data_IF_035007032839
#
_entry.id   IF_035007032839
#
_cell.length_a   1.000
_cell.length_b   1.000
_cell.length_c   1.000
_cell.angle_alpha   90.00
_cell.angle_beta   90.00
_cell.angle_gamma   90.00
#
_symmetry.space_group_name_H-M   'P 1'
#
loop_
_entity.id
_entity.type
_entity.pdbx_description
1 polymer ?
#
# COMPACT_ATOMS: atom_id res chain seq x y z
N UNK A 1 -21.17 6.65 -12.07
CA UNK A 1 -20.58 5.19 -11.57
C UNK A 1 -21.56 4.70 -10.88
N UNK A 2 -21.37 3.23 -10.50
CA UNK A 2 -21.83 2.38 -9.15
C UNK A 2 -20.92 2.41 -8.33
N UNK A 3 -21.19 2.64 -7.01
CA UNK A 3 -20.31 2.17 -6.09
C UNK A 3 -20.21 1.12 -5.68
N UNK A 4 -18.31 1.10 -5.53
CA UNK A 4 -17.34 -0.31 -4.93
C UNK A 4 -17.11 -0.01 -4.29
N UNK A 5 -16.97 -1.45 -3.41
CA UNK A 5 -16.57 -0.97 -2.23
C UNK A 5 -14.32 -1.63 -2.42
N UNK A 6 -14.17 -1.75 -1.78
CA UNK A 6 -12.44 -1.18 -1.46
C UNK A 6 -11.64 -1.51 -0.12
N UNK A 7 -10.22 -2.37 -0.19
CA UNK A 7 -9.57 -2.85 1.14
C UNK A 7 -8.40 -2.71 0.73
N UNK A 8 -7.35 -2.44 1.65
CA UNK A 8 -6.12 -2.38 1.65
C UNK A 8 -5.47 -4.01 3.31
N UNK A 9 -4.90 -4.59 2.23
CA UNK A 9 -4.14 -5.68 3.75
C UNK A 9 -2.40 -5.10 3.53
N UNK A 10 -2.43 -4.49 4.51
CA UNK A 10 -0.66 -4.24 5.01
C UNK A 10 -0.06 -5.11 6.11
N UNK A 11 1.05 -5.92 5.49
CA UNK A 11 1.66 -6.59 6.40
C UNK A 11 2.80 -5.06 6.91
N UNK A 12 3.33 -5.59 7.82
CA UNK A 12 4.39 -4.91 8.68
C UNK A 12 5.69 -5.26 8.57
N UNK A 13 6.69 -4.80 8.30
CA UNK A 13 8.02 -5.30 9.32
C UNK A 13 7.97 -5.25 10.65
N UNK A 14 8.46 -5.92 11.40
CA UNK A 14 8.84 -5.94 12.80
C UNK A 14 9.81 -6.15 13.15
N UNK A 15 11.05 -5.20 13.95
CA UNK A 15 11.84 -5.23 14.77
C UNK A 15 12.42 -4.99 15.88
N UNK A 16 12.67 -5.65 16.47
CA UNK A 16 13.38 -5.67 17.98
C UNK A 16 15.00 -5.12 18.30
N UNK A 17 14.98 -3.98 18.53
CA UNK A 17 16.17 -3.64 18.57
C UNK A 17 16.78 -3.42 20.27
N UNK A 18 17.65 -5.08 20.88
CA UNK A 18 17.66 -4.65 22.27
C UNK A 18 18.62 -3.57 22.52
N UNK A 19 18.80 -3.13 24.13
CA UNK A 19 19.75 -2.49 24.35
C UNK A 19 21.06 -3.58 25.16
N UNK A 20 21.38 -4.44 24.01
CA UNK A 20 22.26 -5.44 24.54
C UNK A 20 22.60 -6.49 23.53
N UNK A 21 22.93 -7.61 23.42
CA UNK A 21 23.36 -9.01 22.78
C UNK A 21 22.16 -10.25 23.27
N UNK A 22 20.86 -9.82 23.26
CA UNK A 22 19.82 -10.41 23.63
C UNK A 22 18.82 -10.77 21.89
N UNK A 23 18.92 -12.09 21.75
CA UNK A 23 17.46 -13.10 21.04
C UNK A 23 16.56 -12.76 21.54
N UNK A 24 15.45 -12.16 20.60
CA UNK A 24 14.44 -12.24 21.01
C UNK A 24 13.41 -12.86 19.81
N UNK A 25 13.10 -14.26 20.06
CA UNK A 25 11.94 -14.55 18.94
C UNK A 25 10.77 -13.25 18.57
N UNK A 26 10.54 -12.77 17.11
CA UNK A 26 9.89 -12.00 16.79
C UNK A 26 8.78 -12.36 17.21
N UNK A 27 8.00 -13.61 16.97
CA UNK A 27 6.54 -14.01 18.15
C UNK A 27 6.28 -13.54 18.94
N UNK A 28 7.30 -13.22 19.54
CA UNK A 28 7.33 -13.18 21.22
C UNK A 28 6.84 -11.41 21.23
N UNK A 29 7.62 -10.55 20.68
CA UNK A 29 7.30 -9.35 20.40
C UNK A 29 6.01 -9.16 19.44
N UNK A 30 5.56 -9.53 18.70
CA UNK A 30 4.40 -9.47 18.57
C UNK A 30 3.32 -10.11 19.05
N UNK A 31 3.51 -10.98 19.88
CA UNK A 31 2.54 -11.57 21.02
C UNK A 31 2.13 -10.28 22.12
N UNK A 32 2.99 -9.52 22.40
CA UNK A 32 2.63 -8.11 22.88
C UNK A 32 2.02 -7.42 22.19
N UNK A 33 2.27 -6.75 21.05
CA UNK A 33 1.95 -6.24 20.60
C UNK A 33 0.06 -6.68 20.21
N UNK A 34 -0.33 -7.70 20.15
CA UNK A 34 -1.57 -8.46 20.04
C UNK A 34 -2.16 -8.14 21.59
N UNK A 35 -1.53 -8.51 22.63
CA UNK A 35 -2.46 -8.18 24.08
C UNK A 35 -2.54 -6.98 24.17
N UNK A 36 -1.92 -5.88 23.56
CA UNK A 36 -2.13 -4.54 23.11
C UNK A 36 -3.09 -4.21 22.60
N UNK A 37 -3.70 -5.24 21.35
CA UNK A 37 -5.02 -4.48 20.68
C UNK A 37 -6.40 -5.14 21.30
N UNK A 38 -5.87 -6.55 21.63
CA UNK A 38 -6.90 -7.57 22.22
C UNK A 38 -6.66 -7.87 23.12
N UNK A 39 -6.77 -7.72 24.41
CA UNK A 39 -6.40 -8.21 25.84
C UNK A 39 -7.06 -9.17 25.76
N UNK A 40 -6.71 -10.45 27.35
CA UNK A 40 -7.08 -11.75 26.71
C UNK A 40 -7.43 -12.76 25.48
N UNK A 41 -7.05 -12.07 24.57
CA UNK A 41 -7.45 -13.29 23.04
C UNK A 41 -6.42 -13.86 22.73
N UNK A 42 -6.48 -15.28 22.89
CA UNK A 42 -5.53 -16.23 22.07
C UNK A 42 -5.86 -16.69 21.04
N UNK A 43 -6.25 -15.61 19.50
CA UNK A 43 -5.33 -16.12 18.33
C UNK A 43 -4.55 -15.02 17.88
N UNK A 44 -3.59 -15.25 17.43
CA UNK A 44 -2.69 -14.40 16.27
C UNK A 44 -3.92 -13.91 14.88
N UNK A 45 -5.04 -13.71 15.25
CA UNK A 45 -6.09 -13.38 14.14
C UNK A 45 -7.66 -12.89 14.75
N UNK A 46 -7.76 -11.86 14.55
CA UNK A 46 -8.97 -11.13 15.04
C UNK A 46 -9.67 -9.87 14.27
N UNK A 47 -11.14 -9.91 14.34
CA UNK A 47 -11.83 -8.52 13.85
C UNK A 47 -11.92 -7.79 15.03
N UNK A 48 -11.38 -6.57 14.67
CA UNK A 48 -11.54 -4.99 15.60
C UNK A 48 -12.86 -4.36 15.28
N UNK A 49 -13.10 -3.33 16.31
CA UNK A 49 -14.24 -3.25 16.34
C UNK A 49 -14.35 -1.46 15.47
N UNK A 50 -13.18 -1.33 14.53
CA UNK A 50 -13.62 -0.74 13.91
C UNK A 50 -13.80 -1.46 12.18
N UNK A 51 -14.01 -2.33 12.64
CA UNK A 51 -14.23 -3.92 11.05
C UNK A 51 -13.42 -4.05 10.39
N UNK A 52 -11.73 -3.44 11.31
CA UNK A 52 -10.31 -4.25 10.04
C UNK A 52 -10.41 -5.28 11.26
N UNK A 53 -9.51 -6.01 10.28
CA UNK A 53 -8.49 -7.84 10.57
C UNK A 53 -7.60 -7.20 10.93
N UNK A 54 -6.90 -8.17 12.36
CA UNK A 54 -5.77 -7.96 12.46
C UNK A 54 -5.21 -9.25 13.09
N UNK A 55 -3.93 -9.80 12.13
CA UNK A 55 -3.88 -11.34 12.22
C UNK A 55 -2.31 -11.51 11.93
N UNK A 56 -1.69 -12.37 12.09
CA UNK A 56 -0.49 -12.45 12.05
C UNK A 56 -0.14 -13.58 10.88
N UNK A 57 0.28 -13.23 9.35
CA UNK A 57 0.52 -13.46 8.50
C UNK A 57 1.90 -14.36 8.33
N UNK A 58 2.29 -14.79 7.12
CA UNK A 58 3.33 -15.69 6.98
C UNK A 58 4.41 -15.39 7.18
N UNK A 59 5.81 -15.52 8.15
CA UNK A 59 7.05 -14.94 8.40
C UNK A 59 6.93 -14.24 9.50
N UNK A 60 5.98 -14.41 10.45
CA UNK A 60 5.72 -13.41 11.56
C UNK A 60 5.34 -11.93 11.27
N UNK A 61 4.61 -11.33 9.76
CA UNK A 61 4.50 -10.37 10.11
C UNK A 61 2.83 -9.85 10.86
N UNK A 62 3.27 -8.52 11.63
CA UNK A 62 1.70 -8.30 11.45
C UNK A 62 1.28 -7.61 10.05
N UNK A 63 -0.11 -7.65 10.12
CA UNK A 63 -0.94 -8.10 8.80
C UNK A 63 -2.02 -7.05 10.05
N UNK A 64 -2.35 -5.87 9.13
CA UNK A 64 -3.73 -5.34 8.94
C UNK A 64 -4.42 -4.78 7.89
N UNK A 65 -5.45 -5.76 7.66
CA UNK A 65 -6.81 -5.31 6.92
C UNK A 65 -7.44 -4.50 7.18
N UNK A 66 -7.91 -3.18 6.17
CA UNK A 66 -8.84 -2.50 6.23
C UNK A 66 -10.45 -3.22 6.32
N UNK A 67 -11.32 -2.24 6.90
CA UNK A 67 -12.55 -2.48 6.94
C UNK A 67 -12.86 -2.14 4.91
N UNK A 68 -14.26 -3.26 4.49
CA UNK A 68 -14.56 -2.82 3.60
C UNK A 68 -14.90 -0.78 3.98
N UNK A 69 -14.27 -0.19 2.42
CA UNK A 69 -14.91 0.85 2.29
C UNK A 69 -15.14 1.05 0.92
N UNK A 70 -16.17 1.87 0.90
CA UNK A 70 -16.58 2.64 -0.48
C UNK A 70 -16.23 4.24 -0.88
N UNK A 71 -15.66 4.88 -0.08
CA UNK A 71 -15.04 6.13 -0.09
C UNK A 71 -13.94 6.30 -0.48
N UNK A 72 -13.02 6.66 -1.11
CA UNK A 72 -11.67 6.78 -1.18
C UNK A 72 -10.99 7.38 -0.10
N UNK A 73 -11.54 8.39 0.47
CA UNK A 73 -11.13 8.86 1.79
C UNK A 73 -10.88 8.77 2.66
N UNK A 74 -12.26 7.28 2.85
CA UNK A 74 -12.43 6.24 4.52
C UNK A 74 -11.45 5.48 4.25
N UNK A 75 -11.18 4.86 2.94
CA UNK A 75 -9.91 3.96 2.95
C UNK A 75 -8.60 3.95 3.20
N UNK A 76 -8.27 5.75 3.00
CA UNK A 76 -7.21 6.20 3.20
C UNK A 76 -7.19 6.50 5.28
N UNK A 77 -8.37 7.11 5.38
CA UNK A 77 -8.31 7.31 6.98
C UNK A 77 -7.89 6.27 7.76
N UNK A 78 -8.99 4.78 6.76
CA UNK A 78 -8.49 3.60 8.22
C UNK A 78 -7.42 2.59 7.98
N UNK A 79 -6.45 3.22 6.29
CA UNK A 79 -5.34 2.44 6.12
C UNK A 79 -4.81 3.08 7.42
N UNK A 80 -4.69 4.81 7.58
CA UNK A 80 -4.17 5.49 8.44
C UNK A 80 -4.46 4.88 10.10
N UNK A 81 -5.43 4.70 10.52
CA UNK A 81 -5.96 4.37 11.46
C UNK A 81 -4.71 2.78 11.55
N UNK A 82 -4.99 2.03 10.93
CA UNK A 82 -4.16 0.52 11.19
C UNK A 82 -2.99 0.77 12.14
N UNK A 83 -1.55 1.79 10.99
CA UNK A 83 -0.13 2.33 11.53
C UNK A 83 -0.60 2.91 12.75
N UNK A 84 -1.85 4.08 13.08
CA UNK A 84 -2.01 4.60 14.75
C UNK A 84 -2.27 3.02 15.45
N UNK A 85 -3.22 2.24 15.29
CA UNK A 85 -3.31 1.34 16.41
C UNK A 85 -2.09 0.64 16.56
N UNK A 86 -1.23 0.14 15.79
CA UNK A 86 -0.01 -0.38 16.01
C UNK A 86 1.10 0.66 16.80
N UNK A 87 0.96 2.02 16.05
CA UNK A 87 2.00 3.13 17.11
C UNK A 87 1.25 2.67 18.68
N UNK A 88 0.19 2.47 19.03
CA UNK A 88 -0.64 3.01 20.09
C UNK A 88 -0.26 1.24 21.08
N UNK A 89 0.17 0.58 20.33
CA UNK A 89 0.41 -0.88 21.45
C UNK A 89 1.34 -0.81 21.68
N UNK A 90 2.87 0.27 21.01
CA UNK A 90 4.24 -0.16 21.27
C UNK A 90 4.63 0.11 22.67
N UNK A 91 4.36 1.71 23.76
CA UNK A 91 4.43 1.46 24.95
C UNK A 91 3.72 0.11 25.46
N UNK A 92 3.02 -0.64 25.43
CA UNK A 92 2.23 -1.52 26.11
C UNK A 92 3.47 -2.87 25.97
N UNK A 93 3.48 -2.86 24.78
CA UNK A 93 4.46 -3.97 24.20
C UNK A 93 6.11 -3.95 24.64
N UNK A 94 6.37 -2.67 24.70
CA UNK A 94 7.83 -2.39 25.45
C UNK A 94 7.81 -2.44 27.16
N UNK A 95 6.43 -2.14 27.65
CA UNK A 95 6.68 -2.54 29.26
C UNK A 95 6.66 -3.92 29.31
N UNK A 96 5.87 -4.70 28.74
CA UNK A 96 6.03 -6.20 28.91
C UNK A 96 7.46 -6.99 28.91
N UNK A 97 7.91 -6.51 27.80
CA UNK A 97 9.51 -6.79 27.37
C UNK A 97 10.18 -6.50 29.05
N UNK A 98 10.02 -4.92 29.26
CA UNK A 98 10.91 -4.54 30.60
C UNK A 98 10.75 -5.30 31.64
N UNK A 99 9.30 -5.50 31.65
CA UNK A 99 8.90 -6.59 32.92
C UNK A 99 9.86 -8.05 32.71
N UNK A 100 10.28 -8.50 31.75
CA UNK A 100 11.02 -9.66 31.54
C UNK A 100 12.47 -9.20 31.62
N UNK A 101 12.86 -8.37 31.98
CA UNK A 101 14.05 -8.40 31.98
C UNK A 101 14.81 -7.59 30.41
N UNK A 102 13.69 -7.21 29.53
CA UNK A 102 14.66 -6.92 28.00
C UNK A 102 14.40 -5.30 28.13
N UNK A 103 15.43 -4.86 28.02
CA UNK A 103 15.20 -3.20 27.55
C UNK A 103 15.59 -3.00 25.95
N UNK A 104 14.83 -2.14 24.89
CA UNK A 104 14.88 -1.98 23.76
C UNK A 104 14.03 -1.67 23.05
N UNK A 105 13.85 -1.24 21.88
CA UNK A 105 13.02 -0.44 21.25
C UNK A 105 12.15 -1.19 20.34
N UNK A 106 11.03 -1.06 20.17
CA UNK A 106 10.12 -2.00 18.95
C UNK A 106 10.01 -1.15 17.78
N UNK A 107 10.34 -1.45 16.35
CA UNK A 107 10.44 -0.55 15.33
C UNK A 107 9.25 -1.60 14.28
N UNK A 108 8.39 -0.68 13.74
CA UNK A 108 7.17 -1.27 13.06
C UNK A 108 7.65 -0.66 11.47
N UNK A 109 7.70 -1.30 10.68
CA UNK A 109 8.17 -0.67 9.05
C UNK A 109 6.58 -0.86 8.14
N UNK A 110 6.05 0.02 7.43
CA UNK A 110 5.10 -0.37 6.80
C UNK A 110 5.90 0.29 4.91
N UNK A 111 6.74 -1.08 4.73
CA UNK A 111 7.60 -1.47 3.92
C UNK A 111 6.98 -2.95 2.93
N UNK A 112 7.89 -2.97 2.29
CA UNK A 112 8.17 -4.52 1.72
C UNK A 112 8.52 -5.24 1.27
N UNK A 113 10.09 -4.96 2.11
CA UNK A 113 11.22 -5.95 2.40
C UNK A 113 12.30 -5.47 3.58
N UNK A 114 12.50 -6.81 3.77
CA UNK A 114 13.98 -6.78 4.80
C UNK A 114 14.88 -6.78 4.46
N UNK A 115 15.48 -6.49 5.62
CA UNK A 115 17.54 -6.81 5.05
C UNK A 115 17.81 -7.79 5.15
N UNK A 116 17.16 -8.93 4.71
CA UNK A 116 17.67 -10.18 4.14
C UNK A 116 17.07 -10.68 2.60
N UNK A 117 16.07 -9.62 2.19
CA UNK A 117 15.53 -9.87 0.95
C UNK A 117 14.34 -10.53 0.38
N UNK A 118 13.80 -10.79 2.17
CA UNK A 118 12.27 -10.99 1.98
C UNK A 118 11.54 -10.33 1.85
N UNK A 119 10.50 -10.47 1.73
CA UNK A 119 9.45 -9.53 0.85
C UNK A 119 7.88 -10.02 1.12
N UNK A 120 7.37 -8.79 1.56
CA UNK A 120 5.85 -8.71 2.37
C UNK A 120 4.94 -7.75 1.31
N UNK A 121 3.54 -7.68 1.46
CA UNK A 121 2.64 -7.13 0.59
C UNK A 121 1.92 -5.83 1.20
N UNK A 122 1.49 -5.27 0.32
CA UNK A 122 0.64 -3.68 0.66
C UNK A 122 -0.36 -4.52 -0.80
N UNK A 123 -1.30 -5.69 -0.46
CA UNK A 123 -2.53 -6.06 -1.30
C UNK A 123 -3.38 -4.85 -1.29
N UNK A 124 -3.76 -4.82 -2.83
CA UNK A 124 -5.53 -3.90 -2.98
C UNK A 124 -6.46 -4.72 -3.13
N UNK A 125 -7.79 -4.90 -2.99
CA UNK A 125 -8.92 -5.51 -2.86
C UNK A 125 -9.77 -4.68 -4.00
N UNK A 126 -10.53 -4.89 -4.69
CA UNK A 126 -11.77 -3.85 -5.55
C UNK A 126 -12.92 -4.83 -5.94
N UNK A 127 -13.76 -4.85 -5.06
CA UNK A 127 -14.89 -5.36 -5.91
C UNK A 127 -15.09 -5.24 -7.29
N UNK A 128 -15.55 -6.46 -8.20
CA UNK A 128 -15.51 -6.30 -9.79
C UNK A 128 -16.82 -7.19 -9.69
N UNK A 129 -17.78 -6.72 -10.79
CA UNK A 129 -18.88 -7.13 -11.39
C UNK A 129 -18.50 -8.65 -12.12
N UNK A 130 -19.55 -9.77 -12.39
CA UNK A 130 -19.14 -10.97 -12.14
C UNK A 130 -19.32 -11.09 -13.57
N UNK A 131 -20.42 -9.98 -14.30
CA UNK A 131 -21.28 -10.47 -15.89
C UNK A 131 -20.42 -9.42 -16.78
N UNK A 132 -18.66 -8.95 -16.35
CA UNK A 132 -17.50 -9.38 -17.30
C UNK A 132 -16.27 -10.00 -17.38
N UNK A 133 -15.92 -10.21 -18.54
CA UNK A 133 -14.69 -11.04 -19.02
C UNK A 133 -14.18 -10.51 -18.15
N UNK A 134 -12.79 -11.28 -17.29
CA UNK A 134 -12.37 -11.22 -16.24
C UNK A 134 -10.89 -11.58 -17.04
N UNK A 135 -11.00 -12.29 -18.03
CA UNK A 135 -9.29 -12.45 -18.87
C UNK A 135 -8.98 -10.87 -19.92
N UNK A 136 -10.18 -10.26 -20.18
CA UNK A 136 -10.49 -8.93 -21.16
C UNK A 136 -10.19 -7.59 -19.97
N UNK A 137 -10.72 -7.44 -18.95
CA UNK A 137 -10.87 -7.10 -17.94
C UNK A 137 -9.07 -6.98 -17.45
N UNK A 138 -8.44 -8.20 -16.98
CA UNK A 138 -7.29 -8.39 -16.80
C UNK A 138 -6.02 -7.78 -17.79
N UNK A 139 -6.21 -8.21 -19.04
CA UNK A 139 -5.27 -7.55 -20.26
C UNK A 139 -5.32 -6.17 -20.09
N UNK A 140 -6.51 -5.52 -19.78
CA UNK A 140 -6.15 -3.73 -19.82
C UNK A 140 -5.75 -3.40 -18.55
N UNK A 141 -5.77 -4.17 -17.58
CA UNK A 141 -5.48 -3.66 -16.31
C UNK A 141 -3.95 -3.59 -15.94
N UNK A 142 -3.23 -4.55 -16.65
CA UNK A 142 -1.49 -4.93 -16.93
C UNK A 142 -0.93 -4.08 -17.12
N UNK A 143 -0.64 -2.91 -18.04
CA UNK A 143 -0.57 -2.10 -18.27
C UNK A 143 0.00 -0.81 -17.71
N UNK A 144 -1.15 -0.48 -17.31
CA UNK A 144 -1.74 0.58 -15.94
C UNK A 144 -0.76 0.20 -14.57
N UNK A 145 -1.21 -1.51 -14.23
CA UNK A 145 -0.43 -1.58 -13.30
C UNK A 145 1.09 -1.72 -13.02
N UNK A 146 1.48 -1.84 -14.10
CA UNK A 146 3.28 -1.98 -14.76
C UNK A 146 3.63 -0.94 -14.48
N UNK A 147 2.83 0.23 -15.20
CA UNK A 147 3.57 1.65 -15.13
C UNK A 147 2.54 2.69 -13.76
N UNK A 148 1.99 2.28 -13.11
CA UNK A 148 1.38 3.39 -12.04
C UNK A 148 2.60 3.39 -11.13
N UNK A 149 3.32 2.64 -10.53
CA UNK A 149 4.80 2.67 -10.12
C UNK A 149 4.99 4.25 -9.79
N UNK A 150 5.36 4.79 -11.00
CA UNK A 150 5.63 6.20 -10.88
C UNK A 150 5.06 7.31 -9.98
N UNK A 151 4.36 6.86 -9.47
CA UNK A 151 3.21 7.66 -8.95
C UNK A 151 3.25 6.38 -7.50
N UNK A 152 2.99 5.41 -7.44
CA UNK A 152 2.56 4.83 -6.60
C UNK A 152 3.66 4.23 -5.50
N UNK A 153 5.49 4.10 -5.81
CA UNK A 153 6.18 3.52 -5.68
C UNK A 153 6.69 4.48 -4.30
N UNK A 154 6.92 3.23 -3.68
CA UNK A 154 8.03 3.50 -2.26
C UNK A 154 9.44 3.54 -1.95
N UNK A 155 9.18 3.92 -3.15
CA UNK A 155 11.52 3.59 -3.31
C UNK A 155 12.61 2.41 -2.54
N UNK A 156 13.30 2.28 -2.63
CA UNK A 156 14.07 1.34 -2.43
C UNK A 156 15.78 1.77 -3.26
N UNK A 157 16.51 1.65 -1.71
CA UNK A 157 18.12 1.56 -1.87
C UNK A 157 18.66 -0.31 -2.48
N UNK A 158 19.17 -0.89 -3.50
CA UNK A 158 19.28 -2.27 -3.41
C UNK A 158 21.17 -1.85 -3.70
N UNK A 159 21.81 -3.02 -3.56
CA UNK A 159 22.84 -2.97 -4.51
C UNK A 159 22.39 -4.16 -5.47
N UNK A 160 23.30 -3.27 -6.84
CA UNK A 160 23.23 -4.64 -7.95
C UNK A 160 24.23 -4.12 -8.53
N UNK A 161 24.72 -5.66 -8.28
CA UNK A 161 26.62 -5.87 -8.94
C UNK A 161 27.33 -5.22 -7.85
N UNK A 162 27.22 -5.07 -6.88
CA UNK A 162 27.79 -4.41 -5.66
C UNK A 162 27.88 -2.64 -5.75
N UNK A 163 26.80 -2.53 -6.54
CA UNK A 163 26.69 -0.62 -6.57
C UNK A 163 25.23 -0.37 -6.04
N UNK A 164 25.04 0.59 -5.23
CA UNK A 164 24.29 1.05 -5.10
C UNK A 164 23.21 1.87 -6.22
N UNK A 165 22.10 1.13 -6.35
CA UNK A 165 21.04 2.20 -7.09
C UNK A 165 19.84 2.10 -6.43
N UNK A 166 18.99 3.47 -6.54
CA UNK A 166 17.63 3.73 -6.32
C UNK A 166 16.72 3.35 -7.64
N UNK A 167 15.79 2.16 -6.94
CA UNK A 167 14.49 2.15 -7.60
C UNK A 167 13.62 2.99 -7.34
N UNK A 168 12.28 2.99 -7.99
CA UNK A 168 11.15 3.48 -7.81
C UNK A 168 10.09 2.70 -6.75
N UNK A 169 10.18 1.11 -7.06
CA UNK A 169 9.47 0.46 -6.35
C UNK A 169 10.04 -0.56 -5.48
N UNK A 170 9.68 -1.19 -3.89
CA UNK A 170 9.89 -2.18 -3.71
C UNK A 170 9.80 -3.31 -4.41
N UNK A 171 8.50 -3.76 -4.48
CA UNK A 171 7.73 -4.77 -5.38
C UNK A 171 8.51 -5.36 -6.74
N UNK A 172 8.37 -4.12 -7.12
CA UNK A 172 9.07 -4.62 -8.81
C UNK A 172 10.32 -6.27 -8.92
N UNK A 173 10.92 -6.13 -8.45
CA UNK A 173 12.09 -6.71 -8.56
C UNK A 173 12.06 -8.49 -7.94
N UNK A 174 10.84 -8.25 -7.00
CA UNK A 174 10.32 -9.44 -6.75
C UNK A 174 8.57 -9.93 -7.47
N UNK A 175 8.60 -9.43 -8.48
CA UNK A 175 7.53 -9.59 -9.73
C UNK A 175 8.22 -10.88 -10.12
N UNK A 176 7.14 -11.97 -10.75
CA UNK A 176 8.16 -13.05 -11.52
C UNK A 176 6.78 -13.47 -12.35
N UNK A 177 5.80 -13.28 -12.39
CA UNK A 177 4.63 -13.99 -13.14
C UNK A 177 4.03 -12.51 -13.81
N UNK A 178 2.93 -13.29 -14.94
CA UNK A 178 1.91 -11.77 -15.45
C UNK A 178 0.38 -12.06 -14.32
N UNK A 179 0.16 -13.85 -14.37
CA UNK A 179 -0.77 -13.60 -13.33
C UNK A 179 -0.74 -15.04 -12.90
N UNK A 180 -0.86 -15.22 -11.26
CA UNK A 180 -1.07 -16.66 -10.68
C UNK A 180 -1.83 -16.63 -9.04
N UNK A 181 -2.34 -17.06 -8.90
CA UNK A 181 -2.73 -17.66 -7.43
C UNK A 181 -2.35 -17.43 -6.44
N UNK A 182 -0.96 -17.95 -6.55
CA UNK A 182 0.00 -17.58 -5.26
C UNK A 182 0.49 -16.30 -5.01
N UNK A 183 0.45 -15.79 -3.81
CA UNK A 183 1.05 -14.45 -2.90
C UNK A 183 2.61 -14.70 -2.49
N UNK A 184 3.39 -15.66 -2.40
CA UNK A 184 4.37 -16.05 -1.76
C UNK A 184 5.52 -16.41 -2.27
N UNK A 185 4.82 -17.36 -3.75
CA UNK A 185 5.75 -18.35 -4.35
C UNK A 185 6.09 -17.94 -5.67
N UNK A 186 4.81 -17.80 -6.49
CA UNK A 186 4.64 -16.94 -7.99
C UNK A 186 4.15 -15.81 -7.80
N UNK A 187 4.53 -14.59 -7.73
CA UNK A 187 4.05 -13.37 -7.36
C UNK A 187 3.84 -12.51 -8.66
N UNK A 188 2.80 -12.70 -8.64
CA UNK A 188 2.05 -12.13 -10.18
C UNK A 188 1.64 -10.41 -10.00
N UNK A 189 1.34 -9.70 -11.00
CA UNK A 189 0.83 -8.45 -11.20
C UNK A 189 -0.53 -8.66 -11.05
N UNK A 190 -1.61 -9.37 -11.47
CA UNK A 190 -2.84 -9.82 -11.12
C UNK A 190 -3.24 -11.32 -10.02
N UNK A 191 -3.32 -11.21 -9.24
CA UNK A 191 -3.89 -12.67 -8.65
C UNK A 191 -5.38 -13.22 -8.70
N UNK A 192 -5.31 -13.76 -9.26
CA UNK A 192 -6.23 -14.96 -9.99
C UNK A 192 -7.30 -15.52 -8.87
N UNK A 193 -6.85 -15.65 -7.05
CA UNK A 193 -7.89 -16.11 -6.55
C UNK A 193 -9.35 -15.34 -5.87
N UNK A 194 -10.04 -16.44 -6.49
CA UNK A 194 -11.36 -15.69 -6.37
C UNK A 194 -12.14 -15.94 -5.32
N UNK A 195 -11.81 -15.46 -4.38
CA UNK A 195 -12.75 -15.33 -2.64
C UNK A 195 -13.48 -14.13 -2.56
N UNK A 196 -14.39 -13.73 -3.12
CA UNK A 196 -15.38 -12.50 -3.31
C UNK A 196 -16.01 -12.16 -1.62
N UNK A 197 -15.76 -12.46 -1.15
CA UNK A 197 -16.24 -12.78 0.52
C UNK A 197 -17.64 -11.50 -0.19
N UNK A 198 -18.27 -12.16 -0.84
CA UNK A 198 -19.58 -11.36 -1.09
C UNK A 198 -20.45 -12.43 -2.27
N UNK A 199 -21.62 -12.00 -2.50
CA UNK A 199 -22.34 -13.37 -3.36
C UNK A 199 -21.75 -13.40 -4.70
N UNK A 200 -21.30 -14.41 -4.67
CA UNK A 200 -20.12 -15.53 -5.52
C UNK A 200 -20.92 -15.37 -7.28
N UNK A 201 -22.43 -15.06 -7.45
CA UNK A 201 -23.04 -15.12 -8.47
C UNK A 201 -22.70 -13.69 -9.29
N UNK A 202 -22.62 -12.36 -8.61
CA UNK A 202 -23.41 -11.45 -8.63
C UNK A 202 -21.51 -10.81 -8.44
N UNK A 203 -20.47 -11.25 -8.06
CA UNK A 203 -19.30 -10.53 -7.50
C UNK A 203 -18.31 -11.41 -7.59
N UNK A 204 -17.30 -10.57 -8.15
CA UNK A 204 -15.38 -11.38 -7.36
C UNK A 204 -14.52 -10.14 -6.80
N UNK A 205 -13.78 -10.45 -6.35
CA UNK A 205 -12.57 -9.61 -5.70
C UNK A 205 -11.25 -9.57 -6.99
N UNK A 206 -11.13 -8.83 -7.04
CA UNK A 206 -9.85 -7.91 -7.82
C UNK A 206 -8.42 -8.09 -7.06
N UNK A 207 -7.97 -9.13 -6.70
CA UNK A 207 -6.43 -9.12 -5.87
C UNK A 207 -5.14 -8.50 -6.43
N UNK A 208 -4.49 -7.23 -5.93
CA UNK A 208 -3.73 -6.64 -6.75
C UNK A 208 -2.37 -7.41 -5.66
N UNK A 209 -1.85 -7.89 -6.24
CA UNK A 209 -0.44 -7.90 -4.94
C UNK A 209 0.93 -6.75 -5.61
N UNK A 210 0.63 -5.78 -6.37
CA UNK A 210 1.99 -5.37 -7.05
C UNK A 210 2.14 -4.27 -6.26
N UNK A 211 1.17 -3.57 -5.54
CA UNK A 211 1.86 -1.87 -5.02
C UNK A 211 2.72 -2.40 -4.15
N UNK A 212 3.24 -1.16 -3.62
CA UNK A 212 3.91 -1.07 -2.50
C UNK A 212 3.35 -0.33 -1.85
N UNK A 213 3.94 -0.58 -0.44
CA UNK A 213 2.98 0.48 1.13
C UNK A 213 3.50 1.62 1.20
N UNK A 214 2.66 2.38 1.13
CA UNK A 214 2.76 3.84 1.11
C UNK A 214 2.52 4.19 2.16
N UNK A 215 3.23 5.53 2.54
CA UNK A 215 3.72 6.41 4.06
C UNK A 215 2.46 8.00 3.44
N UNK A 216 2.86 8.22 2.15
CA UNK A 216 1.60 9.21 2.04
C UNK A 216 0.18 9.04 1.37
N UNK A 217 -0.44 9.52 2.16
CA UNK A 217 -1.77 9.67 2.67
C UNK A 217 -2.41 10.45 0.69
N UNK A 218 -1.34 11.26 0.24
CA UNK A 218 -1.80 11.37 -1.17
C UNK A 218 -1.90 10.10 -2.38
N UNK A 219 -0.08 9.71 -2.32
CA UNK A 219 0.16 8.32 -2.74
C UNK A 219 -1.16 7.40 -2.06
N UNK A 220 -1.77 6.79 -1.40
CA UNK A 220 -2.68 5.71 -1.38
C UNK A 220 -3.72 6.52 -1.63
N UNK A 221 -4.02 7.78 -1.76
CA UNK A 221 -5.94 8.17 -2.77
C UNK A 221 -5.68 8.26 -4.06
N UNK A 222 -4.37 8.41 -4.36
CA UNK A 222 -3.86 8.67 -5.86
C UNK A 222 -3.55 6.84 -6.63
N UNK A 223 -3.34 6.18 -5.92
CA UNK A 223 -3.25 4.39 -6.21
C UNK A 223 -4.62 3.98 -6.14
N UNK A 224 -5.38 3.88 -5.28
CA UNK A 224 -6.61 3.48 -5.23
C UNK A 224 -7.71 3.89 -6.04
N UNK A 225 -8.03 5.69 -6.25
CA UNK A 225 -8.73 6.04 -7.01
C UNK A 225 -8.16 5.83 -8.21
N UNK A 226 -7.12 6.34 -8.76
CA UNK A 226 -6.93 5.88 -10.63
C UNK A 226 -7.16 4.53 -10.70
N UNK A 227 -6.40 3.23 -9.95
CA UNK A 227 -7.37 1.98 -10.20
C UNK A 227 -8.91 1.98 -10.10
N UNK A 228 -9.29 2.46 -9.47
CA UNK A 228 -10.56 2.36 -9.06
C UNK A 228 -11.52 2.93 -10.52
N UNK A 229 -11.25 4.11 -10.92
CA UNK A 229 -11.53 5.11 -11.97
C UNK A 229 -11.06 4.27 -13.44
N UNK A 230 -9.74 3.63 -13.53
CA UNK A 230 -9.53 2.58 -14.70
C UNK A 230 -10.36 1.65 -15.25
N UNK A 231 -10.42 0.98 -13.33
CA UNK A 231 -11.84 -0.28 -13.57
C UNK A 231 -12.82 -0.62 -13.80
N UNK A 232 -13.14 0.68 -13.15
CA UNK A 232 -14.73 0.95 -13.79
C UNK A 232 -15.09 1.77 -15.32
N UNK A 233 -14.20 2.24 -15.66
CA UNK A 233 -14.16 2.62 -17.15
C UNK A 233 -14.30 1.61 -17.96
N UNK A 234 -13.16 -0.04 -17.56
CA UNK A 234 -13.05 -1.01 -18.47
C UNK A 234 -14.33 -1.70 -17.94
N UNK A 235 -14.94 -1.98 -17.00
CA UNK A 235 -16.01 -2.71 -16.68
C UNK A 235 -17.29 -1.90 -17.44
N UNK A 236 -17.78 -0.49 -18.02
CA UNK A 236 -18.46 0.14 -18.53
C UNK A 236 -18.01 -0.39 -20.54
N UNK A 237 -17.04 -0.78 -20.90
CA UNK A 237 -16.71 -1.17 -21.98
C UNK A 237 -15.36 -0.10 -22.92
N UNK A 238 -15.39 1.21 -21.63
CA UNK A 238 -14.14 1.98 -22.32
C UNK A 238 -12.49 1.27 -22.20
N UNK A 239 -12.36 0.70 -23.46
CA UNK A 239 -11.58 -0.03 -23.13
C UNK A 239 -9.93 0.31 -24.26
N UNK A 240 -8.70 0.30 -23.51
CA UNK A 240 -7.64 0.88 -23.40
C UNK A 240 -6.68 -0.33 -24.32
N UNK A 241 -6.80 -0.16 -25.60
CA UNK A 241 -6.21 -1.28 -26.47
C UNK A 241 -4.67 -0.66 -26.70
N UNK A 242 -3.48 -1.41 -27.30
CA UNK A 242 -2.40 -1.79 -27.99
C UNK A 242 -1.41 -0.94 -26.94
N UNK A 243 -2.02 -1.10 -25.54
CA UNK A 243 -0.79 -0.63 -24.25
C UNK A 243 -0.04 -1.96 -23.79
N UNK A 244 -0.20 -3.37 -24.54
CA UNK A 244 0.21 -4.58 -23.99
C UNK A 244 1.88 -4.65 -24.22
N UNK A 245 2.47 -4.86 -23.41
CA UNK A 245 3.98 -5.06 -23.07
C UNK A 245 4.34 -6.39 -24.04
N UNK A 246 5.12 -6.16 -24.77
CA UNK A 246 6.18 -7.59 -25.01
C UNK A 246 6.59 -8.53 -23.97
N UNK A 247 6.73 -8.28 -23.00
CA UNK A 247 7.25 -8.57 -21.95
C UNK A 247 6.67 -8.04 -20.12
N UNK A 248 6.00 -8.07 -20.16
CA UNK A 248 5.56 -7.07 -18.72
C UNK A 248 6.52 -7.47 -17.22
N UNK A 249 6.96 -8.16 -16.93
CA UNK A 249 7.90 -8.81 -16.09
C UNK A 249 8.81 -7.82 -16.33
N UNK A 250 9.34 -8.24 -17.31
CA UNK A 250 10.54 -7.17 -17.75
C UNK A 250 10.53 -5.48 -17.62
N UNK A 251 9.34 -5.54 -18.36
CA UNK A 251 9.13 -3.84 -18.02
C UNK A 251 8.89 -3.45 -16.52
N UNK A 252 8.08 -3.86 -15.50
CA UNK A 252 7.75 -3.59 -14.42
C UNK A 252 9.25 -3.58 -13.66
N UNK A 253 10.19 -3.90 -14.07
CA UNK A 253 11.91 -3.87 -13.65
C UNK A 253 12.19 -2.70 -13.50
N UNK A 254 12.29 -2.92 -15.62
CA UNK A 254 12.74 -1.89 -16.34
C UNK A 254 12.38 -1.02 -15.70
N UNK A 255 11.20 -0.47 -15.92
CA UNK A 255 10.69 0.79 -15.29
C UNK A 255 11.42 1.41 -13.41
N UNK A 256 11.19 0.05 -12.79
CA UNK A 256 11.43 0.71 -11.32
C UNK A 256 12.70 0.90 -11.38
N UNK A 257 13.58 0.52 -12.44
CA UNK A 257 15.06 0.54 -12.26
C UNK A 257 15.86 2.14 -12.47
N UNK A 258 14.62 2.68 -13.25
CA UNK A 258 15.04 4.54 -14.26
C UNK A 258 13.81 5.31 -13.47
N UNK A 259 14.34 6.16 -12.23
CA UNK A 259 14.16 7.24 -12.02
C UNK A 259 13.95 8.58 -12.66
N UNK A 260 14.13 8.17 -13.21
CA UNK A 260 14.21 9.73 -14.42
C UNK A 260 13.27 9.62 -15.11
N UNK A 261 12.83 8.22 -15.37
CA UNK A 261 11.21 7.90 -16.22
C UNK A 261 11.34 8.64 -17.92
N UNK A 262 12.44 8.23 -18.26
CA UNK A 262 12.92 8.05 -19.53
C UNK A 262 12.93 7.02 -20.40
N UNK A 263 13.15 6.09 -19.43
CA UNK A 263 13.34 4.57 -19.89
C UNK A 263 12.04 4.40 -20.80
N UNK A 264 12.08 3.73 -22.29
CA UNK A 264 11.12 3.34 -22.84
C UNK A 264 11.09 2.08 -22.55
N UNK A 265 10.06 1.63 -22.75
CA UNK A 265 9.76 -0.18 -22.91
C UNK A 265 8.81 -0.83 -24.04
N UNK A 266 8.81 -1.37 -24.53
CA UNK A 266 8.33 -2.28 -25.63
C UNK A 266 6.70 -2.80 -25.32
N UNK A 267 6.07 -2.40 -26.30
CA UNK A 267 4.87 -2.67 -26.77
C UNK A 267 4.60 -4.22 -27.20
N UNK A 268 3.80 -4.85 -27.79
CA UNK A 268 3.45 -6.11 -28.27
C UNK A 268 3.97 -5.41 -30.13
N UNK A 269 2.76 -4.52 -30.47
CA UNK A 269 3.28 -3.98 -31.55
C UNK A 269 4.64 -3.26 -31.89
N UNK A 270 5.48 -3.69 -31.27
CA UNK A 270 6.94 -3.15 -31.41
C UNK A 270 7.21 -0.92 -30.94
N UNK A 271 5.88 -1.05 -30.82
CA UNK A 271 6.47 0.77 -30.51
C UNK A 271 7.07 0.35 -29.23
N UNK A 272 7.65 1.50 -28.73
CA UNK A 272 8.21 1.73 -27.23
C UNK A 272 7.67 3.23 -26.60
N UNK A 273 7.46 3.08 -25.63
CA UNK A 273 6.60 4.12 -24.76
C UNK A 273 7.68 4.00 -23.34
N UNK A 274 7.79 5.22 -22.78
CA UNK A 274 7.76 5.43 -21.71
C UNK A 274 6.31 5.32 -20.15
N UNK A 275 6.51 4.85 -19.05
CA UNK A 275 5.31 4.58 -17.71
C UNK A 275 4.47 5.62 -18.04
N UNK A 276 5.30 7.09 -18.39
CA UNK A 276 4.43 8.10 -18.21
C UNK A 276 3.81 8.22 -19.32
N UNK A 277 3.65 8.26 -21.11
CA UNK A 277 3.08 7.80 -22.13
C UNK A 277 2.41 6.74 -21.86
N UNK A 278 2.64 6.03 -21.27
CA UNK A 278 1.23 5.07 -21.26
C UNK A 278 0.38 5.45 -20.06
N UNK A 279 0.59 5.82 -18.89
CA UNK A 279 -0.35 6.16 -18.13
C UNK A 279 -0.96 7.26 -18.86
N UNK A 280 -0.39 8.06 -19.40
CA UNK A 280 -1.29 9.61 -20.32
C UNK A 280 -2.49 9.01 -21.68
N UNK A 281 -1.98 7.59 -21.90
CA UNK A 281 -3.45 7.02 -22.52
C UNK A 281 -4.63 6.33 -21.73
N UNK A 282 -4.13 6.19 -20.44
CA UNK A 282 -5.59 5.73 -19.46
C UNK A 282 -6.17 7.21 -18.89
N UNK A 283 -4.91 8.18 -19.04
CA UNK A 283 -5.94 9.22 -18.07
C UNK A 283 -6.79 10.11 -19.32
N UNK A 284 -6.21 10.01 -20.42
CA UNK A 284 -6.96 10.66 -21.66
C UNK A 284 -8.85 10.06 -21.87
N UNK A 285 -8.31 8.37 -21.79
CA UNK A 285 -9.30 7.53 -21.66
C UNK A 285 -10.08 7.92 -20.85
N UNK A 286 -9.67 7.66 -19.32
CA UNK A 286 -10.64 8.34 -18.16
C UNK A 286 -11.18 9.27 -18.52
N UNK A 287 -10.74 10.87 -18.75
CA UNK A 287 -11.11 12.01 -19.52
C UNK A 287 -12.83 11.94 -20.02
N UNK A 288 -12.36 10.98 -21.10
CA UNK A 288 -13.78 10.72 -21.86
C UNK A 288 -15.07 9.59 -21.58
N UNK A 289 -13.82 8.96 -20.43
CA UNK A 289 -14.95 8.25 -19.50
C UNK A 289 -16.17 9.29 -18.77
N UNK A 290 -15.58 9.91 -18.26
CA UNK A 290 -16.23 10.90 -16.64
C UNK A 290 -16.62 11.73 -17.67
N UNK A 291 -16.86 12.00 -18.79
CA UNK A 291 -17.29 13.18 -20.03
C UNK A 291 -18.50 12.58 -19.53
N UNK A 292 -19.04 11.07 -19.80
CA UNK A 292 -20.29 10.52 -20.05
C UNK A 292 -20.57 10.29 -18.75
N UNK A 293 -20.18 10.52 -17.76
CA UNK A 293 -20.96 10.07 -16.61
C UNK A 293 -21.61 11.12 -15.75
N UNK A 294 -22.23 11.13 -14.58
CA UNK A 294 -22.94 11.87 -13.84
C UNK A 294 -21.43 12.48 -12.79
N UNK A 295 -21.57 13.85 -12.88
CA UNK A 295 -20.75 14.26 -11.95
C UNK A 295 -20.06 14.08 -10.64
N UNK A 296 -19.44 13.76 -10.61
CA UNK A 296 -18.87 12.64 -9.04
C UNK A 296 -17.35 13.77 -8.67
N UNK A 297 -17.31 14.66 -7.83
CA UNK A 297 -16.46 15.15 -6.83
C UNK A 297 -15.19 14.61 -7.10
N UNK A 298 -15.61 13.95 -6.60
CA UNK A 298 -14.31 12.72 -5.73
C UNK A 298 -13.64 12.40 -7.12
N UNK A 299 -14.12 11.67 -7.83
CA UNK A 299 -13.96 11.19 -9.04
C UNK A 299 -12.92 12.08 -9.90
N UNK A 300 -13.54 13.16 -9.99
CA UNK A 300 -13.21 14.53 -10.47
C UNK A 300 -11.48 15.01 -10.43
N UNK A 301 -11.82 15.21 -8.51
CA UNK A 301 -10.26 15.34 -7.83
C UNK A 301 -9.38 14.27 -8.32
N UNK A 302 -9.66 12.95 -8.23
CA UNK A 302 -8.56 11.80 -8.13
C UNK A 302 -7.87 11.59 -10.02
N UNK A 303 -8.93 12.33 -11.24
CA UNK A 303 -8.21 12.67 -12.32
C UNK A 303 -7.61 13.74 -12.63
N UNK A 304 -8.11 14.87 -11.94
CA UNK A 304 -7.29 16.06 -11.28
C UNK A 304 -5.87 16.02 -10.83
N UNK A 305 -5.67 15.23 -9.64
CA UNK A 305 -4.65 14.85 -9.26
C UNK A 305 -3.64 14.15 -10.02
N UNK A 306 -4.31 12.74 -10.69
CA UNK A 306 -3.77 12.08 -11.81
C UNK A 306 -2.77 13.17 -12.62
N UNK A 307 -3.64 13.80 -13.12
CA UNK A 307 -3.07 14.86 -14.66
C UNK A 307 -2.21 15.49 -13.76
N UNK A 308 -2.27 16.18 -12.92
CA UNK A 308 -1.12 17.15 -12.17
C UNK A 308 0.03 16.40 -11.85
N UNK A 309 0.10 15.16 -11.66
CA UNK A 309 0.90 14.15 -10.97
C UNK A 309 1.66 13.39 -12.50
N UNK A 310 1.31 13.69 -13.58
CA UNK A 310 2.16 13.18 -14.63
C UNK A 310 2.17 14.59 -15.67
N UNK A 311 1.91 15.29 -15.40
CA UNK A 311 2.48 16.79 -16.09
C UNK A 311 3.82 16.99 -15.00
N UNK A 312 4.10 17.01 -13.68
CA UNK A 312 5.08 17.47 -13.05
C UNK A 312 6.10 15.80 -12.97
N UNK A 313 5.58 14.45 -13.07
CA UNK A 313 6.58 13.61 -13.25
C UNK A 313 7.11 13.35 -15.11
N UNK A 314 6.72 14.59 -15.68
CA UNK A 314 7.46 14.40 -17.35
C UNK A 314 8.26 15.83 -17.40
N UNK A 315 7.56 16.86 -16.30
CA UNK A 315 8.95 17.97 -16.44
C UNK A 315 10.08 17.38 -15.21
N UNK A 316 9.68 17.73 -14.29
CA UNK A 316 10.78 16.92 -13.10
C UNK A 316 10.25 15.84 -12.13
N UNK A 317 10.65 15.07 -11.56
CA UNK A 317 10.05 13.84 -10.48
C UNK A 317 9.42 15.22 -9.52
N UNK A 318 11.13 15.72 -9.05
CA UNK A 318 11.26 16.28 -7.86
C UNK A 318 10.51 17.52 -7.46
N UNK A 319 9.31 17.86 -7.89
CA UNK A 319 8.17 19.02 -8.05
C UNK A 319 7.31 18.21 -7.37
N UNK A 320 7.45 16.58 -7.19
CA UNK A 320 6.22 15.71 -5.95
C UNK A 320 6.83 15.19 -5.03
N UNK A 321 8.19 16.17 -4.06
CA UNK A 321 8.67 16.06 -2.86
C UNK A 321 7.73 15.93 -1.75
N UNK A 322 6.54 16.60 -1.54
CA UNK A 322 5.45 16.47 -0.76
C UNK A 322 4.74 15.44 -0.94
N UNK A 323 4.87 14.79 -1.81
CA UNK A 323 3.21 14.29 -2.66
C UNK A 323 3.68 12.39 -2.70
N UNK A 324 4.54 12.46 -3.11
CA UNK A 324 5.30 11.20 -3.61
C UNK A 324 6.35 10.45 -2.98
N UNK A 325 6.20 8.96 -1.91
CA UNK A 325 7.25 8.23 -1.34
C UNK A 325 8.27 7.97 -1.95
N UNK A 326 8.40 7.97 -3.20
CA UNK A 326 10.16 7.75 -3.12
C UNK A 326 10.88 8.74 -4.07
N UNK A 327 9.98 9.80 -4.29
CA UNK A 327 10.09 11.22 -4.62
C UNK A 327 10.78 11.84 -3.12
N UNK A 328 9.98 12.10 -2.17
CA UNK A 328 10.30 11.92 -1.15
C UNK A 328 11.46 11.77 -0.45
N UNK A 329 11.05 10.51 -0.49
CA UNK A 329 12.60 9.64 0.13
C UNK A 329 13.97 9.86 -0.84
N UNK A 330 14.17 9.65 -1.87
CA UNK A 330 14.87 10.01 -2.63
C UNK A 330 15.61 11.34 -2.44
N UNK A 331 14.83 12.72 -2.50
CA UNK A 331 15.08 13.93 -1.59
C UNK A 331 15.26 13.68 -0.46
N UNK A 332 14.97 13.34 0.28
CA UNK A 332 15.77 12.85 2.02
C UNK A 332 17.02 12.39 1.97
N UNK A 333 17.17 11.30 1.13
CA UNK A 333 18.61 10.53 0.91
C UNK A 333 19.82 11.43 0.10
N UNK A 334 19.25 11.85 -0.75
CA UNK A 334 19.84 13.02 -1.74
C UNK A 334 20.54 14.00 -0.27
N UNK A 335 19.66 14.67 0.14
CA UNK A 335 19.90 15.72 0.99
C UNK A 335 21.02 15.34 2.09
N UNK A 336 20.25 14.55 3.06
CA UNK A 336 21.51 13.66 3.76
C UNK A 336 23.15 13.23 3.16
N UNK A 337 23.08 13.02 1.98
CA UNK A 337 24.30 12.61 0.92
C UNK A 337 25.10 13.82 0.30
N UNK A 338 24.21 14.55 0.17
CA UNK A 338 25.02 16.12 -0.06
C UNK A 338 25.60 16.82 1.17
N UNK A 339 24.64 17.08 2.43
CA UNK A 339 25.06 16.98 3.56
C UNK A 339 26.15 16.77 4.43
N UNK A 340 26.55 15.54 4.71
CA UNK A 340 27.27 14.83 4.69
C UNK A 340 28.70 14.38 4.07
N UNK A 341 28.31 15.08 3.02
CA UNK A 341 29.84 14.70 1.74
C UNK A 341 30.09 13.29 1.44
N UNK A 342 28.71 12.34 1.95
CA UNK A 342 29.47 10.92 1.38
C UNK A 342 28.46 10.25 -0.13
N UNK A 343 28.68 9.14 0.11
CA UNK A 343 28.02 8.48 -0.97
C UNK A 343 26.93 7.71 -0.89
N UNK A 344 26.15 6.98 -2.08
CA UNK A 344 24.77 6.08 -2.10
C UNK A 344 25.14 4.87 -0.96
N UNK A 345 26.67 4.40 -0.94
CA UNK A 345 26.73 2.99 -0.57
C UNK A 345 27.31 3.14 0.89
N UNK A 346 27.24 4.30 1.40
CA UNK A 346 27.71 4.58 2.72
C UNK A 346 26.29 3.81 3.54
N UNK A 347 26.43 2.76 4.96
CA UNK A 347 25.48 2.21 5.49
C UNK A 347 24.39 3.15 6.43
N UNK A 348 24.43 4.54 6.49
CA UNK A 348 23.41 5.53 6.94
C UNK A 348 22.14 5.09 5.64
N UNK A 349 22.45 5.62 4.35
CA UNK A 349 21.46 5.55 3.01
C UNK A 349 20.83 4.38 3.45
N UNK A 350 21.71 3.00 3.78
CA UNK A 350 20.15 1.88 3.66
C UNK A 350 19.19 2.08 5.13
N UNK A 351 19.84 2.80 6.52
CA UNK A 351 18.85 2.56 7.35
C UNK A 351 18.02 3.81 7.23
N UNK A 352 18.44 4.92 6.59
CA UNK A 352 17.29 5.86 5.61
C UNK A 352 16.08 5.40 5.19
N UNK A 353 16.60 4.66 4.10
CA UNK A 353 15.33 4.07 3.56
C UNK A 353 14.47 3.21 4.52
N UNK A 354 15.26 2.65 5.17
CA UNK A 354 14.28 1.66 6.50
C UNK A 354 13.43 2.29 7.83
N UNK A 355 13.89 3.54 7.90
CA UNK A 355 13.51 4.56 8.86
C UNK A 355 12.36 5.82 8.06
N UNK A 356 12.46 5.40 6.83
CA UNK A 356 11.54 6.44 6.38
C UNK A 356 9.88 5.85 6.49
N UNK A 357 10.01 4.52 6.66
CA UNK A 357 8.86 3.72 6.88
C UNK A 357 8.30 3.34 8.20
N UNK A 358 9.28 3.37 9.34
CA UNK A 358 8.66 3.88 10.74
C UNK A 358 7.29 3.86 10.87
N UNK A 359 6.34 3.30 11.46
CA UNK A 359 4.98 4.31 11.56
C UNK A 359 5.01 4.82 13.01
N UNK A 360 6.02 4.66 13.74
CA UNK A 360 6.13 5.36 15.08
C UNK A 360 6.44 6.73 14.68
N UNK A 361 5.54 7.73 14.73
CA UNK A 361 5.67 9.31 14.48
C UNK A 361 6.58 9.99 15.45
N UNK A 362 6.68 9.95 16.27
CA UNK A 362 8.42 10.64 17.02
C UNK A 362 9.79 10.21 16.48
N UNK A 363 9.85 9.43 15.34
CA UNK A 363 10.67 8.79 15.22
C UNK A 363 10.76 8.42 13.67
N UNK A 364 9.76 7.97 12.71
CA UNK A 364 9.69 7.35 11.45
C UNK A 364 10.07 9.16 10.58
N UNK A 365 10.59 8.99 9.48
CA UNK A 365 11.25 9.83 9.15
C UNK A 365 9.80 10.41 8.38
N UNK A 366 9.71 9.99 7.50
CA UNK A 366 7.90 10.51 6.62
C UNK A 366 7.41 11.23 8.04
N UNK A 367 6.68 10.66 9.23
CA UNK A 367 6.31 11.38 9.86
C UNK A 367 6.91 12.59 10.59
N UNK A 368 8.54 12.69 10.73
CA UNK A 368 8.96 13.82 11.17
C UNK A 368 9.11 15.14 10.32
N UNK A 369 8.73 14.40 9.01
CA UNK A 369 8.97 15.78 7.78
C UNK A 369 7.12 16.09 7.66
N UNK A 370 6.14 15.11 7.80
CA UNK A 370 4.93 15.36 7.64
C UNK A 370 4.59 16.50 8.98
N UNK A 371 5.11 16.17 10.19
CA UNK A 371 5.02 17.12 11.49
C UNK A 371 5.86 18.55 11.60
N UNK A 372 6.70 18.58 9.99
CA UNK A 372 7.00 20.31 9.58
C UNK A 372 6.55 20.36 8.67
N UNK A 373 5.11 20.07 8.22
CA UNK A 373 4.13 20.64 6.95
C UNK A 373 5.11 20.59 5.24
N UNK A 374 6.35 19.37 5.59
CA UNK A 374 6.64 18.41 4.35
C UNK A 374 5.95 18.08 3.81
N UNK A 375 5.12 17.08 3.97
CA UNK A 375 4.20 16.10 3.39
C UNK A 375 2.80 16.82 3.35
N UNK A 376 2.16 16.47 2.10
CA UNK A 376 1.21 16.63 1.38
C UNK A 376 0.07 16.08 2.25
N UNK A 377 -0.97 16.23 3.25
CA UNK A 377 -2.36 15.62 3.87
C UNK A 377 -3.44 15.71 2.88
N UNK A 378 -4.07 14.51 2.76
CA UNK A 378 -5.36 14.18 2.31
C UNK A 378 -6.37 13.96 3.16
N UNK A 379 -6.16 13.71 4.59
CA UNK A 379 -7.08 14.02 5.70
C UNK A 379 -6.57 14.61 6.78
N UNK A 380 -7.51 14.73 7.44
CA UNK A 380 -7.70 14.84 8.78
C UNK A 380 -7.30 14.22 9.87
N UNK A 381 -6.07 14.24 11.03
CA UNK A 381 -5.55 13.32 11.82
C UNK A 381 -6.97 13.03 13.04
N UNK A 382 -8.13 14.18 13.28
CA UNK A 382 -9.30 13.66 14.43
C UNK A 382 -9.68 12.40 13.59
N UNK A 383 -9.88 12.54 12.27
CA UNK A 383 -10.63 11.02 11.16
C UNK A 383 -9.93 9.90 11.25
N UNK A 384 -8.86 10.22 11.75
CA UNK A 384 -7.86 8.99 11.28
C UNK A 384 -8.12 8.22 12.92
N UNK A 385 -8.11 9.33 13.68
CA UNK A 385 -8.41 8.79 15.21
C UNK A 385 -9.73 8.12 15.69
N UNK A 386 -10.81 8.87 14.65
CA UNK A 386 -11.91 8.26 15.08
C UNK A 386 -12.02 6.95 13.95
N UNK A 387 -11.54 6.63 13.28
CA UNK A 387 -11.16 5.17 12.89
C UNK A 387 -10.45 4.08 12.92
N UNK A 388 -10.15 4.44 14.59
CA UNK A 388 -9.53 3.30 14.70
C UNK A 388 -10.13 2.50 16.02
N UNK A 389 -11.97 3.33 16.08
CA UNK A 389 -12.67 2.29 17.34
C UNK A 389 -14.34 2.96 15.91
N UNK A 390 -14.21 3.24 15.21
CA UNK A 390 -15.45 3.94 14.50
C UNK A 390 -15.33 2.97 12.96
N UNK A 391 -16.27 2.04 12.88
CA UNK A 391 -16.15 1.05 11.52
C UNK A 391 -16.77 2.36 10.32
N UNK A 392 -16.20 2.44 9.17
CA UNK A 392 -17.10 3.02 7.91
C UNK A 392 -18.68 2.68 8.55
N UNK A 393 -19.40 4.07 8.10
CA UNK A 393 -20.43 3.41 8.69
C UNK A 393 -21.53 3.51 6.96
N UNK A 394 -20.85 3.35 6.08
CA UNK A 394 -21.72 3.12 4.76
C UNK A 394 -21.69 1.44 4.41
N UNK A 395 -20.86 0.56 4.71
CA UNK A 395 -20.52 -0.31 4.52
C UNK A 395 -21.26 -1.89 5.53
N UNK A 396 -20.93 -2.87 5.05
CA UNK A 396 -20.84 -3.90 5.87
C UNK A 396 -20.26 -4.12 7.22
N UNK A 397 -18.77 -3.20 6.80
CA UNK A 397 -18.47 -3.06 8.19
C UNK A 397 -18.83 -2.42 9.38
N UNK A 398 -19.51 -1.63 9.35
CA UNK A 398 -20.42 -1.05 10.30
C UNK A 398 -21.61 -2.05 11.21
N UNK A 399 -22.07 -2.90 10.71
CA UNK A 399 -22.12 -3.99 11.10
C UNK A 399 -21.49 -4.74 12.04
N UNK A 400 -20.16 -5.28 11.40
CA UNK A 400 -19.80 -6.15 12.51
C UNK A 400 -18.70 -5.51 13.52
N UNK A 401 -18.84 -4.48 12.88
CA UNK A 401 -18.07 -2.96 14.23
C UNK A 401 -19.12 -2.90 15.65
N UNK A 402 -20.22 -2.62 15.62
CA UNK A 402 -21.47 -2.29 16.59
C UNK A 402 -21.65 -3.90 17.29
N UNK A 403 -21.58 -4.96 16.43
CA UNK A 403 -22.02 -6.58 16.69
C UNK A 403 -20.64 -6.91 17.52
N UNK A 404 -19.28 -6.29 17.30
CA UNK A 404 -17.91 -7.01 17.68
C UNK A 404 -17.99 -5.83 19.58
N UNK A 405 -18.13 -4.73 18.85
CA UNK A 405 -18.85 -3.40 20.41
C UNK A 405 -19.65 -3.81 21.49
N UNK A 406 -20.71 -4.48 21.26
CA UNK A 406 -22.18 -5.04 21.49
C UNK A 406 -21.23 -6.43 22.71
N UNK A 407 -21.06 -7.33 22.32
CA UNK A 407 -20.89 -8.46 22.24
C UNK A 407 -19.10 -8.31 23.35
N UNK A 408 -18.13 -7.39 23.10
CA UNK A 408 -17.40 -7.30 23.99
C UNK A 408 -18.03 -6.20 26.05
N UNK A 409 -18.80 -5.27 25.33
CA UNK A 409 -19.67 -4.14 26.52
C UNK A 409 -20.46 -5.54 27.13
N UNK A 410 -20.77 -6.69 26.99
CA UNK A 410 -21.56 -7.74 27.33
C UNK A 410 -20.98 -8.63 28.32
N UNK A 411 -19.55 -8.92 27.78
CA UNK A 411 -18.59 -9.91 28.12
C UNK A 411 -18.74 -11.40 27.45
N UNK A 412 -19.43 -11.44 26.22
CA UNK A 412 -19.72 -12.41 25.42
C UNK A 412 -18.98 -13.09 24.64
N UNK A 413 -18.52 -13.82 24.23
CA UNK A 413 -17.89 -14.80 23.31
C UNK A 413 -18.50 -14.86 21.88
N UNK A 414 -17.78 -14.44 20.58
CA UNK A 414 -18.20 -14.11 19.32
C UNK A 414 -17.07 -14.72 18.47
N UNK A 415 -18.00 -14.96 17.00
CA UNK A 415 -16.91 -15.27 16.04
C UNK A 415 -17.44 -14.54 15.14
N UNK A 416 -16.39 -13.84 14.35
CA UNK A 416 -16.98 -12.75 12.91
C UNK A 416 -16.39 -13.13 12.14
N UNK A 417 -16.43 -12.93 11.13
CA UNK A 417 -15.74 -12.77 9.50
C UNK A 417 -16.26 -11.69 8.60
N UNK A 418 -16.10 -11.69 7.12
CA UNK A 418 -15.95 -10.62 6.03
C UNK A 418 -17.62 -10.56 5.98
N UNK A 419 -18.31 -11.94 5.89
CA UNK A 419 -19.77 -12.52 5.34
C UNK A 419 -20.87 -11.69 6.41
#
# INVERSE_FOLDING_TARGET
>A
MRRRIFGLENEYGLIFSPNGRVYLPMEKVLGYIFEGLIPNSWPSNAFLVNGARFYQDTGCHPEYSTPECDNILDLVIHDKAGERLLEACLPAAEERLREEGLSGEIYIFKNNTDSLGNTYGCHENFLMRRDVDFWKVTEQLIPFFVTRQIYSGAGKVLKVSGKPQYFISQRAQHIHEKTSSSTTSSRSIINTRDEPHADAERYRRLHIIVGDSNMSEFVTFLKVGTATLVLSMIEEGYAVQGMEFEDPVKAIREISRDPTLKRKVKLDDGRQLTAVEVQRVYLDRAQEYLAQQAHDPLLDDVWQRWAMVLDKLEEDPMQLVREIDWVTKRYLIQSYIDKKGCGWDDPRVFLLDLQFHDVKRTRGLYYLMESRGLIERVVEEEAVQRAMSTPPQTTRAKVRGDFIRFARAKNRSYTVDWT
#
